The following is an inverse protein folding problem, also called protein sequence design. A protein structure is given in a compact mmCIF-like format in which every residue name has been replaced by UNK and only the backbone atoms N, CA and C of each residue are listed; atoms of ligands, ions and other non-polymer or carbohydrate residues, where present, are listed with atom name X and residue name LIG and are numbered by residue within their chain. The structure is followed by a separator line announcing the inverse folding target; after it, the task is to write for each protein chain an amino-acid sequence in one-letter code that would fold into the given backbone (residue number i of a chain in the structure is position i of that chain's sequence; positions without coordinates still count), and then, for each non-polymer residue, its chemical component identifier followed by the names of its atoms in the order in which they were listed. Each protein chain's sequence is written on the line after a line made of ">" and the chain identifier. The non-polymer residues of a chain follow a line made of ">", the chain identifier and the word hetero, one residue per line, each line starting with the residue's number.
data_IF_694332660407
#
_entry.id   IF_694332660407
#
_cell.length_a   1.000
_cell.length_b   1.000
_cell.length_c   1.000
_cell.angle_alpha   90.00
_cell.angle_beta   90.00
_cell.angle_gamma   90.00
#
_symmetry.space_group_name_H-M   'P 1'
#
loop_
_entity.id
_entity.type
_entity.pdbx_description
1 polymer ?
#
# COMPACT_ATOMS: atom_id res chain seq x y z
N UNK A 1 -18.04 8.65 -46.52
CA UNK A 1 -17.65 9.27 -45.63
C UNK A 1 -15.81 8.24 -44.90
N UNK A 2 -15.18 8.97 -45.21
CA UNK A 2 -14.31 8.07 -44.68
C UNK A 2 -13.67 9.20 -43.66
N UNK A 3 -13.64 8.41 -42.35
CA UNK A 3 -13.10 9.67 -41.16
C UNK A 3 -11.68 9.17 -41.23
N UNK A 4 -11.06 10.07 -41.66
CA UNK A 4 -9.25 10.17 -41.54
C UNK A 4 -8.61 9.45 -40.23
N UNK A 5 -8.10 8.39 -40.09
CA UNK A 5 -7.46 7.62 -39.03
C UNK A 5 -6.07 8.71 -39.20
N UNK A 6 -6.34 9.93 -38.39
CA UNK A 6 -5.03 10.78 -38.27
C UNK A 6 -4.45 10.61 -36.76
N UNK A 7 -3.16 9.93 -36.79
CA UNK A 7 -2.70 10.42 -35.55
C UNK A 7 -2.38 9.44 -34.19
N UNK A 8 -2.61 8.33 -34.90
CA UNK A 8 -1.72 6.67 -34.38
C UNK A 8 -0.22 6.96 -34.30
N UNK A 9 0.65 7.88 -34.02
CA UNK A 9 2.26 7.80 -33.71
C UNK A 9 2.28 6.30 -33.08
N UNK A 10 3.32 5.56 -33.30
CA UNK A 10 3.80 4.77 -32.42
C UNK A 10 5.01 5.57 -31.60
N UNK A 11 5.44 4.71 -30.16
CA UNK A 11 6.04 6.15 -29.62
C UNK A 11 7.00 6.14 -30.37
N UNK A 12 7.69 7.34 -30.49
CA UNK A 12 8.82 7.70 -30.89
C UNK A 12 9.98 7.39 -30.40
N UNK A 13 11.39 7.54 -30.65
CA UNK A 13 12.43 6.91 -30.22
C UNK A 13 12.93 7.92 -28.54
N UNK A 14 13.11 6.94 -28.29
CA UNK A 14 13.76 7.13 -26.77
C UNK A 14 14.76 8.13 -26.64
N UNK A 15 15.21 8.84 -27.96
CA UNK A 15 15.67 10.11 -27.61
C UNK A 15 14.79 11.57 -27.32
N UNK A 16 13.10 11.08 -27.97
CA UNK A 16 12.39 12.21 -27.55
C UNK A 16 12.26 12.68 -26.30
N UNK A 17 12.59 12.11 -25.20
CA UNK A 17 12.52 12.68 -23.39
C UNK A 17 11.26 12.66 -23.19
N UNK A 18 10.13 12.11 -23.65
CA UNK A 18 9.04 11.99 -23.32
C UNK A 18 7.99 10.71 -22.40
N UNK A 19 8.63 9.94 -22.23
CA UNK A 19 8.40 8.99 -21.01
C UNK A 19 8.43 7.43 -21.86
N UNK A 20 9.06 7.58 -22.89
CA UNK A 20 9.04 6.17 -23.77
C UNK A 20 9.64 5.00 -22.42
N UNK A 21 9.69 4.25 -21.81
CA UNK A 21 9.98 3.35 -20.92
C UNK A 21 11.15 2.32 -21.33
N UNK A 22 12.26 2.63 -20.35
CA UNK A 22 13.73 2.11 -20.57
C UNK A 22 13.16 0.54 -19.79
N UNK A 23 14.33 -0.64 -20.69
CA UNK A 23 14.09 -1.92 -20.72
C UNK A 23 15.07 -1.83 -19.33
N UNK A 24 15.01 -2.37 -18.38
CA UNK A 24 15.96 -2.69 -17.14
C UNK A 24 16.00 -4.07 -16.59
N UNK A 25 15.81 -4.58 -17.54
CA UNK A 25 15.57 -6.68 -16.94
C UNK A 25 15.04 -6.71 -15.45
N UNK A 26 13.93 -5.90 -14.93
CA UNK A 26 13.30 -5.60 -13.82
C UNK A 26 11.81 -6.51 -14.43
N UNK A 27 11.66 -7.40 -15.39
CA UNK A 27 10.39 -8.43 -15.48
C UNK A 27 8.91 -7.74 -15.91
N UNK A 28 9.49 -6.26 -16.16
CA UNK A 28 7.89 -5.42 -17.43
C UNK A 28 8.51 -5.99 -18.38
N UNK A 29 7.89 -5.96 -18.95
CA UNK A 29 7.46 -6.07 -20.62
C UNK A 29 7.51 -4.72 -21.57
N UNK A 30 8.22 -4.25 -22.37
CA UNK A 30 8.16 -2.98 -22.65
C UNK A 30 7.55 -3.02 -24.23
N UNK A 31 6.08 -1.87 -24.68
CA UNK A 31 5.68 -1.72 -25.75
C UNK A 31 6.39 -1.02 -26.47
N UNK A 32 6.71 -1.42 -27.55
CA UNK A 32 7.78 -1.15 -28.71
C UNK A 32 6.72 -0.10 -29.77
N UNK A 33 5.41 0.10 -29.50
CA UNK A 33 4.45 0.64 -30.33
C UNK A 33 4.20 -0.46 -31.19
N UNK A 34 4.49 -1.14 -31.75
CA UNK A 34 4.41 -2.38 -32.62
C UNK A 34 3.54 -3.51 -32.08
N UNK A 35 3.28 -3.77 -31.23
CA UNK A 35 2.48 -4.63 -30.14
C UNK A 35 1.03 -5.03 -30.58
N UNK A 36 0.52 -3.96 -31.06
CA UNK A 36 -1.05 -3.71 -30.73
C UNK A 36 -1.49 -2.84 -29.75
N UNK A 37 -0.93 -2.29 -29.00
CA UNK A 37 -0.97 -1.17 -27.88
C UNK A 37 -0.61 -0.10 -28.52
N UNK A 38 -1.75 -0.04 -29.34
CA UNK A 38 -1.95 1.59 -29.75
C UNK A 38 -2.84 2.54 -28.62
N UNK A 39 -1.67 3.59 -28.28
CA UNK A 39 -1.73 4.40 -27.01
C UNK A 39 -1.11 5.24 -27.95
N UNK A 40 -2.27 6.64 -28.11
CA UNK A 40 -1.47 8.01 -27.69
C UNK A 40 -0.29 8.56 -27.17
N UNK A 41 1.00 8.67 -27.89
CA UNK A 41 1.75 9.05 -26.90
C UNK A 41 1.61 10.63 -26.46
N UNK A 42 1.56 11.43 -27.95
CA UNK A 42 1.30 12.91 -27.58
C UNK A 42 0.33 12.93 -26.32
N UNK A 43 -0.91 12.36 -26.42
CA UNK A 43 -1.61 12.72 -25.10
C UNK A 43 -1.28 12.41 -23.60
N UNK A 44 -0.44 11.51 -23.67
CA UNK A 44 0.44 10.97 -22.32
C UNK A 44 1.65 11.91 -21.59
N UNK A 45 2.27 12.41 -23.12
CA UNK A 45 2.77 13.43 -22.87
C UNK A 45 2.45 14.62 -22.33
N UNK A 46 1.33 15.13 -23.06
CA UNK A 46 0.94 16.47 -22.68
C UNK A 46 0.12 16.12 -20.60
N UNK A 47 -0.43 15.27 -21.00
CA UNK A 47 -0.90 14.59 -19.27
C UNK A 47 0.17 14.55 -18.26
N UNK A 48 1.59 13.97 -18.50
CA UNK A 48 2.49 14.00 -17.71
C UNK A 48 3.39 15.45 -17.41
N UNK A 49 3.29 16.32 -18.50
CA UNK A 49 3.54 17.74 -18.55
C UNK A 49 2.46 18.37 -18.06
N UNK A 50 1.11 18.02 -17.88
CA UNK A 50 0.16 18.76 -16.59
C UNK A 50 0.50 18.36 -15.27
N UNK A 51 0.67 16.97 -15.10
CA UNK A 51 1.35 16.20 -14.15
C UNK A 51 2.47 17.18 -13.10
N UNK A 52 3.27 17.12 -14.09
CA UNK A 52 4.43 17.70 -13.11
C UNK A 52 4.27 19.06 -13.24
N UNK A 53 3.50 20.28 -12.68
CA UNK A 53 3.01 21.18 -12.33
C UNK A 53 2.43 20.70 -11.07
N UNK A 54 2.06 19.98 -10.92
CA UNK A 54 1.90 19.45 -9.25
C UNK A 54 2.79 18.87 -8.47
N UNK A 55 3.00 19.38 -7.64
CA UNK A 55 4.36 19.26 -6.44
C UNK A 55 4.22 17.94 -5.96
N UNK A 56 3.24 17.28 -5.92
CA UNK A 56 2.55 16.29 -5.41
C UNK A 56 3.03 14.47 -5.91
N UNK A 57 3.52 15.11 -7.18
CA UNK A 57 3.62 14.04 -8.41
C UNK A 57 4.96 13.50 -8.44
N UNK A 58 5.54 12.55 -8.32
CA UNK A 58 7.28 11.76 -7.77
C UNK A 58 7.08 10.92 -9.32
N UNK A 59 6.55 10.50 -9.52
CA UNK A 59 6.22 10.02 -11.28
C UNK A 59 4.84 9.38 -11.79
N UNK A 60 4.95 9.00 -12.98
CA UNK A 60 3.50 8.81 -13.92
C UNK A 60 4.21 7.26 -14.30
N UNK A 61 3.41 6.21 -14.24
CA UNK A 61 3.71 4.88 -14.93
C UNK A 61 2.42 4.31 -15.55
N UNK A 62 2.67 3.90 -16.78
CA UNK A 62 1.22 3.19 -17.44
C UNK A 62 1.66 1.64 -17.98
N UNK A 63 0.77 1.27 -17.66
CA UNK A 63 0.76 0.02 -18.04
C UNK A 63 -0.19 -0.21 -18.25
N UNK A 64 -0.46 -1.34 -19.66
CA UNK A 64 -1.43 -1.68 -20.94
C UNK A 64 -1.13 -3.57 -21.07
N UNK A 65 -2.28 -4.22 -20.75
CA UNK A 65 -1.75 -5.30 -21.55
C UNK A 65 -0.56 -6.19 -20.83
N UNK A 66 -0.02 -5.89 -19.71
CA UNK A 66 1.50 -6.45 -18.93
C UNK A 66 2.50 -5.92 -19.37
N UNK A 67 2.58 -4.79 -20.21
CA UNK A 67 3.78 -3.92 -20.27
C UNK A 67 3.52 -2.69 -20.06
N UNK A 68 4.27 -2.37 -19.67
CA UNK A 68 4.79 -0.78 -19.12
C UNK A 68 4.61 -0.18 -20.83
N UNK A 69 4.03 1.02 -20.93
CA UNK A 69 3.99 1.58 -22.24
C UNK A 69 4.33 3.51 -22.12
N UNK A 70 4.67 3.70 -20.69
CA UNK A 70 4.61 4.91 -20.50
C UNK A 70 5.43 5.05 -19.19
N UNK A 71 6.50 5.88 -18.63
CA UNK A 71 7.19 6.09 -17.86
C UNK A 71 8.02 7.57 -17.28
N UNK A 72 7.02 8.31 -16.71
CA UNK A 72 8.33 9.18 -15.90
C UNK A 72 8.32 9.77 -14.52
N UNK A 73 9.43 10.14 -14.53
CA UNK A 73 10.19 11.05 -13.06
C UNK A 73 9.66 12.39 -12.66
N UNK A 74 9.66 13.10 -11.69
CA UNK A 74 9.61 14.23 -11.89
C UNK A 74 10.82 14.22 -10.33
N UNK A 75 10.95 15.75 -10.30
CA UNK A 75 11.36 16.12 -9.09
C UNK A 75 11.01 17.13 -8.23
N UNK A 76 10.35 17.01 -6.72
CA UNK A 76 9.70 17.43 -6.24
C UNK A 76 9.99 17.20 -4.53
N UNK A 77 9.09 17.66 -3.84
CA UNK A 77 9.05 17.49 -2.12
C UNK A 77 9.13 15.81 -1.82
N UNK A 78 9.74 15.70 -1.08
CA UNK A 78 9.42 14.07 -0.15
C UNK A 78 10.50 14.34 1.25
N UNK A 79 9.14 13.33 2.00
CA UNK A 79 8.95 14.04 3.27
C UNK A 79 10.43 12.66 3.71
N UNK A 80 11.36 12.76 4.08
CA UNK A 80 12.29 12.32 4.77
C UNK A 80 12.56 12.16 6.17
N UNK A 81 12.78 11.24 7.20
CA UNK A 81 13.09 11.00 8.72
C UNK A 81 14.07 12.99 8.64
N UNK A 82 13.46 13.25 9.93
CA UNK A 82 14.23 14.34 10.14
C UNK A 82 14.85 13.99 11.79
N UNK A 83 15.64 14.71 12.08
CA UNK A 83 16.37 14.84 14.05
C UNK A 83 15.24 14.70 14.95
N UNK A 84 15.51 14.18 15.73
CA UNK A 84 14.14 14.03 16.79
C UNK A 84 12.88 14.11 16.52
N UNK A 85 12.53 12.74 15.91
CA UNK A 85 11.08 12.12 15.40
C UNK A 85 10.64 13.06 14.69
N UNK A 86 11.40 14.35 14.16
CA UNK A 86 10.43 14.88 13.03
C UNK A 86 10.61 14.38 11.80
N UNK A 87 9.93 14.63 10.78
CA UNK A 87 9.88 14.71 9.10
C UNK A 87 10.55 15.95 8.46
N UNK A 88 11.21 15.69 7.57
CA UNK A 88 11.63 16.58 7.20
C UNK A 88 11.13 17.12 5.54
N UNK A 89 11.19 17.64 4.70
CA UNK A 89 10.83 18.41 3.77
C UNK A 89 11.92 18.11 2.93
N UNK A 90 12.44 17.99 1.51
CA UNK A 90 13.82 17.67 0.98
C UNK A 90 13.33 17.40 -0.79
N UNK A 91 13.59 18.15 -1.16
CA UNK A 91 13.85 18.35 -2.57
C UNK A 91 14.20 17.08 -3.08
N UNK A 92 14.01 16.36 -3.86
CA UNK A 92 14.34 14.75 -4.95
C UNK A 92 14.25 14.48 -5.95
N UNK A 93 15.45 14.50 -7.29
CA UNK A 93 14.84 13.99 -8.20
C UNK A 93 14.82 12.81 -8.14
N UNK A 94 13.63 12.75 -8.54
CA UNK A 94 12.95 10.64 -8.75
C UNK A 94 13.48 10.07 -9.36
N UNK A 95 13.71 8.92 -9.81
CA UNK A 95 14.10 8.12 -10.76
C UNK A 95 13.45 6.41 -10.70
N UNK A 96 13.79 5.83 -11.55
CA UNK A 96 13.07 3.99 -11.43
C UNK A 96 13.72 3.93 -9.99
N UNK A 97 15.03 3.91 -9.78
CA UNK A 97 15.63 3.50 -8.42
C UNK A 97 15.63 4.50 -7.12
N UNK A 98 14.66 5.18 -7.39
CA UNK A 98 14.83 6.41 -5.84
C UNK A 98 13.06 5.73 -5.48
N UNK A 99 13.31 5.39 -4.32
CA UNK A 99 12.53 5.12 -2.98
C UNK A 99 11.24 5.60 -2.73
N UNK A 100 9.58 5.61 -3.36
CA UNK A 100 8.61 6.64 -3.37
C UNK A 100 8.25 6.22 -1.81
N UNK A 101 7.86 7.15 -0.52
CA UNK A 101 6.85 6.82 0.58
C UNK A 101 5.63 6.88 -0.13
N UNK A 102 4.93 4.99 0.05
CA UNK A 102 3.51 4.58 -0.61
C UNK A 102 2.61 4.96 0.35
N UNK A 103 2.48 5.76 1.25
CA UNK A 103 1.57 6.60 2.05
C UNK A 103 0.61 5.44 2.55
N UNK A 104 -0.54 5.54 2.27
CA UNK A 104 -1.62 4.55 2.32
C UNK A 104 -1.88 3.07 1.80
N UNK A 105 -0.66 3.03 0.75
CA UNK A 105 -1.12 2.15 0.39
C UNK A 105 -0.29 0.62 0.89
N UNK A 106 0.87 1.25 2.00
CA UNK A 106 1.15 0.27 2.60
C UNK A 106 0.37 -0.70 3.63
N UNK A 107 -1.17 -0.09 3.52
CA UNK A 107 -2.59 -0.79 4.36
C UNK A 107 -2.82 -2.06 2.96
N UNK A 108 -2.68 -1.77 2.23
CA UNK A 108 -3.06 -2.59 0.96
C UNK A 108 -1.69 -3.66 0.55
N UNK A 109 -1.02 -3.37 1.02
CA UNK A 109 0.47 -4.83 1.45
C UNK A 109 0.08 -5.00 2.99
N UNK A 110 -0.29 -4.43 3.55
CA UNK A 110 -0.33 -5.15 5.01
C UNK A 110 -1.81 -6.33 4.76
N UNK A 111 -2.44 -6.05 4.37
CA UNK A 111 -4.04 -6.84 3.70
C UNK A 111 -3.66 -8.12 2.96
N UNK A 112 -2.88 -7.81 1.62
CA UNK A 112 -2.06 -8.83 1.44
C UNK A 112 -1.56 -10.13 2.17
N UNK A 113 -0.50 -9.35 3.37
CA UNK A 113 0.17 -10.32 4.30
C UNK A 113 -0.90 -10.97 5.31
N UNK A 114 -1.97 -10.25 5.47
CA UNK A 114 -3.25 -11.13 6.28
C UNK A 114 -3.81 -12.33 5.35
N UNK A 115 -4.02 -11.91 4.16
CA UNK A 115 -4.35 -13.40 3.27
C UNK A 115 -3.43 -14.17 3.11
N UNK A 116 -2.00 -14.21 2.97
CA UNK A 116 -0.90 -14.99 3.12
C UNK A 116 -0.65 -15.46 4.45
N UNK A 117 -0.92 -14.85 5.42
CA UNK A 117 -0.98 -15.84 6.60
C UNK A 117 -2.12 -16.81 6.91
N UNK A 118 -3.23 -16.05 6.65
CA UNK A 118 -4.40 -16.88 6.05
C UNK A 118 -4.36 -18.47 5.49
N UNK A 119 -4.09 -18.20 4.01
CA UNK A 119 -3.44 -19.35 3.04
C UNK A 119 -2.36 -20.23 3.62
N UNK A 120 -1.12 -19.83 4.72
CA UNK A 120 -0.38 -20.79 4.95
C UNK A 120 -0.76 -21.04 6.60
N UNK A 121 -2.62 -20.79 6.59
CA UNK A 121 -3.19 -21.33 8.34
C UNK A 121 -2.22 -20.75 9.60
N UNK A 122 -1.78 -19.14 9.38
CA UNK A 122 -0.92 -18.92 10.68
C UNK A 122 -2.02 -18.50 11.46
N UNK A 123 -3.30 -17.76 10.70
CA UNK A 123 -4.54 -17.16 10.49
C UNK A 123 -5.59 -17.81 10.53
N UNK A 124 -6.68 -18.01 11.11
CA UNK A 124 -7.77 -18.59 10.58
C UNK A 124 -8.65 -18.40 10.09
N UNK A 125 -9.30 -17.02 10.08
CA UNK A 125 -9.96 -16.70 8.80
C UNK A 125 -9.78 -14.98 9.47
N UNK A 126 -10.62 -14.04 8.55
CA UNK A 126 -10.91 -13.21 9.05
C UNK A 126 -12.23 -12.31 9.85
N UNK A 127 -12.82 -13.72 10.24
CA UNK A 127 -13.65 -13.46 10.84
C UNK A 127 -13.28 -13.84 12.50
N UNK A 128 -11.90 -14.13 12.83
CA UNK A 128 -11.82 -14.22 14.02
C UNK A 128 -11.66 -12.98 15.10
N UNK A 129 -12.42 -13.06 15.92
CA UNK A 129 -12.49 -11.89 16.93
C UNK A 129 -10.91 -11.41 17.28
N UNK A 130 -10.68 -10.28 17.34
CA UNK A 130 -10.01 -9.13 17.06
C UNK A 130 -9.21 -9.31 18.58
N UNK A 131 -9.78 -9.54 19.97
CA UNK A 131 -9.88 -9.59 20.94
C UNK A 131 -9.22 -10.50 21.51
N UNK A 132 -9.08 -12.07 20.81
CA UNK A 132 -8.60 -13.48 20.28
C UNK A 132 -6.99 -13.44 20.25
N UNK A 133 -6.77 -12.18 19.56
CA UNK A 133 -5.40 -11.61 19.16
C UNK A 133 -4.64 -10.93 20.51
N UNK A 134 -5.58 -10.30 21.51
CA UNK A 134 -4.84 -9.35 22.28
C UNK A 134 -5.35 -9.74 23.71
N UNK A 135 -4.90 -11.02 24.42
CA UNK A 135 -5.29 -11.39 25.78
C UNK A 135 -5.04 -10.77 26.89
N UNK A 136 -4.16 -9.88 26.70
CA UNK A 136 -3.24 -8.52 27.86
C UNK A 136 -4.27 -7.33 27.11
N UNK A 137 -5.38 -7.11 26.54
CA UNK A 137 -6.54 -6.21 26.53
C UNK A 137 -7.77 -6.83 26.80
N UNK A 138 -7.62 -8.19 28.17
CA UNK A 138 -9.08 -8.43 28.03
C UNK A 138 -9.98 -7.80 29.02
N UNK A 139 -8.95 -6.63 29.63
CA UNK A 139 -10.01 -5.66 30.78
C UNK A 139 -11.29 -4.63 30.14
N UNK A 140 -10.49 -4.44 28.69
CA UNK A 140 -11.32 -3.50 27.73
C UNK A 140 -11.89 -3.77 26.91
N UNK A 141 -12.46 -5.04 27.07
CA UNK A 141 -13.50 -5.99 26.15
C UNK A 141 -14.96 -5.43 26.46
N UNK A 142 -15.99 -5.31 26.09
CA UNK A 142 -17.52 -5.66 26.45
C UNK A 142 -18.13 -6.13 25.29
N UNK A 143 -19.79 -6.49 25.51
CA UNK A 143 -20.43 -7.20 24.34
C UNK A 143 -20.54 -6.69 23.37
N UNK A 144 -20.03 -5.28 22.89
CA UNK A 144 -20.33 -4.74 21.35
C UNK A 144 -18.67 -5.22 21.38
N UNK A 145 -17.74 -4.52 21.68
CA UNK A 145 -16.42 -4.91 21.04
C UNK A 145 -15.90 -6.48 20.84
N UNK A 146 -16.41 -7.46 21.50
CA UNK A 146 -16.49 -8.63 21.09
C UNK A 146 -17.08 -9.29 20.23
N UNK A 147 -17.53 -8.35 19.38
CA UNK A 147 -18.09 -8.88 17.90
C UNK A 147 -17.61 -7.98 16.76
N UNK A 148 -16.38 -7.41 17.08
CA UNK A 148 -15.29 -6.93 16.41
C UNK A 148 -14.23 -8.00 16.10
N UNK A 149 -14.70 -7.96 14.65
CA UNK A 149 -13.49 -9.56 13.77
C UNK A 149 -12.48 -8.92 13.36
N UNK A 150 -11.66 -9.28 12.70
CA UNK A 150 -10.41 -8.97 12.09
C UNK A 150 -10.59 -8.14 11.14
N UNK A 151 -11.39 -8.63 9.27
CA UNK A 151 -12.18 -8.08 8.78
C UNK A 151 -12.75 -6.43 9.09
N UNK A 152 -12.88 -6.44 10.36
CA UNK A 152 -13.86 -4.95 10.59
C UNK A 152 -12.35 -4.21 10.71
N UNK A 153 -11.53 -4.69 11.04
CA UNK A 153 -9.80 -3.62 11.21
C UNK A 153 -9.71 -2.93 9.35
N UNK A 154 -9.69 -4.31 8.90
CA UNK A 154 -9.02 -4.55 7.29
C UNK A 154 -10.08 -3.42 6.51
N UNK A 155 -11.52 -3.29 6.95
CA UNK A 155 -12.15 -2.54 6.33
C UNK A 155 -12.82 -1.51 6.66
N UNK A 156 -11.85 -0.87 8.08
CA UNK A 156 -12.20 0.29 8.81
C UNK A 156 -13.37 0.12 9.48
N UNK A 157 -14.11 -0.56 9.97
CA UNK A 157 -15.58 -0.94 10.15
C UNK A 157 -15.91 -1.32 11.48
N UNK A 158 -14.73 -1.00 12.43
CA UNK A 158 -14.58 -1.40 13.68
C UNK A 158 -15.69 -0.79 14.63
N UNK A 159 -15.79 0.21 14.65
CA UNK A 159 -17.11 0.96 15.03
C UNK A 159 -16.85 1.64 16.21
N UNK A 160 -15.80 1.58 16.70
CA UNK A 160 -14.73 2.65 17.50
C UNK A 160 -14.70 3.97 16.85
N UNK A 161 -14.67 5.02 18.04
CA UNK A 161 -14.28 6.43 17.66
C UNK A 161 -13.20 6.84 17.15
N UNK A 162 -13.11 7.33 16.07
CA UNK A 162 -11.54 7.64 15.82
C UNK A 162 -11.47 8.94 14.93
N UNK A 163 -10.96 9.73 15.49
CA UNK A 163 -10.85 11.35 14.62
C UNK A 163 -9.34 10.85 13.92
N UNK A 164 -8.95 11.55 12.61
CA UNK A 164 -7.62 11.10 11.90
C UNK A 164 -7.94 12.56 10.54
N UNK A 165 -8.75 12.86 10.07
CA UNK A 165 -8.84 13.70 9.19
C UNK A 165 -8.57 15.01 9.44
N UNK A 166 -8.82 15.34 10.21
CA UNK A 166 -8.72 16.88 11.07
C UNK A 166 -9.04 16.85 12.47
N UNK A 167 -8.49 17.38 13.41
CA UNK A 167 -6.93 18.20 12.91
C UNK A 167 -5.88 17.14 12.59
N UNK A 168 -4.61 17.85 12.18
CA UNK A 168 -3.89 17.26 11.49
C UNK A 168 -2.93 16.38 12.24
N UNK A 169 -2.51 15.33 11.83
CA UNK A 169 -1.04 14.50 12.47
C UNK A 169 -0.50 14.96 13.53
N UNK A 170 0.00 16.18 13.62
CA UNK A 170 0.28 16.96 14.92
C UNK A 170 -0.40 17.61 15.74
N UNK A 171 -1.66 17.27 15.95
CA UNK A 171 -2.47 17.61 17.30
C UNK A 171 -3.13 16.39 18.01
N UNK A 172 -2.72 17.00 18.83
CA UNK A 172 -2.87 15.48 20.04
C UNK A 172 -4.55 15.37 19.84
N UNK A 173 -5.85 16.34 19.39
CA UNK A 173 -6.86 16.18 19.40
C UNK A 173 -7.50 14.84 18.18
N UNK A 174 -6.13 14.74 17.17
CA UNK A 174 -5.91 13.91 16.27
C UNK A 174 -5.61 12.18 17.35
N UNK A 175 -6.77 11.18 16.94
CA UNK A 175 -6.22 9.95 17.39
C UNK A 175 -4.88 9.19 16.97
N UNK A 176 -4.90 9.50 15.67
CA UNK A 176 -3.41 8.78 15.20
C UNK A 176 -2.01 9.46 15.99
N UNK A 177 -2.06 10.81 16.42
CA UNK A 177 -0.86 11.32 16.94
C UNK A 177 -1.23 10.94 18.52
N UNK A 178 -2.14 11.09 18.78
CA UNK A 178 -2.44 10.04 20.21
C UNK A 178 -1.91 8.43 20.33
N UNK A 179 -2.01 7.70 19.09
CA UNK A 179 -1.73 6.55 19.35
C UNK A 179 -0.47 6.79 19.32
N UNK A 180 0.45 7.42 18.43
CA UNK A 180 1.94 7.50 18.35
C UNK A 180 2.61 7.50 19.25
N UNK A 181 2.02 8.76 20.41
CA UNK A 181 2.75 9.23 21.73
C UNK A 181 1.74 7.68 22.92
N UNK A 182 1.32 7.03 22.55
CA UNK A 182 0.69 6.25 23.28
C UNK A 182 2.14 5.01 24.06
N UNK A 183 1.66 4.76 24.95
CA UNK A 183 2.66 3.78 25.85
C UNK A 183 2.79 2.23 24.77
N UNK A 184 0.91 1.87 24.70
CA UNK A 184 0.88 1.00 23.70
C UNK A 184 -0.38 1.49 22.80
N UNK A 185 0.28 1.38 21.45
CA UNK A 185 -0.98 1.99 20.45
C UNK A 185 -2.44 0.84 20.39
N UNK A 186 -1.55 -0.40 20.40
CA UNK A 186 -3.03 -1.36 20.34
C UNK A 186 -4.24 -1.31 21.03
N UNK A 187 -3.02 -1.11 22.71
CA UNK A 187 -4.32 -0.94 24.24
C UNK A 187 -4.80 0.35 23.56
N UNK A 188 -4.22 1.20 23.66
CA UNK A 188 -5.08 2.61 23.05
C UNK A 188 -6.10 2.14 21.97
N UNK A 189 -5.64 1.91 21.07
CA UNK A 189 -6.70 1.87 19.85
C UNK A 189 -7.86 1.02 20.22
N UNK A 190 -7.94 -0.01 20.91
CA UNK A 190 -8.89 -1.15 21.64
C UNK A 190 -9.60 -0.47 22.91
N UNK A 191 -8.88 0.51 23.43
CA UNK A 191 -9.78 1.13 24.30
C UNK A 191 -10.76 2.47 24.04
N UNK A 192 -10.45 2.84 23.18
CA UNK A 192 -11.49 3.44 21.96
C UNK A 192 -13.24 3.34 22.38
N UNK A 193 -13.88 4.38 23.22
CA UNK A 193 -15.52 4.09 22.90
C UNK A 193 -15.95 3.71 21.41
N UNK A 194 -16.92 2.43 22.10
CA UNK A 194 -17.81 1.64 20.65
C UNK A 194 -18.50 3.39 20.17
N UNK A 195 -19.11 3.87 19.09
CA UNK A 195 -20.13 4.73 18.81
C UNK A 195 -21.12 3.91 17.45
N UNK A 196 -20.43 2.82 16.99
CA UNK A 196 -21.09 2.11 15.97
C UNK A 196 -21.04 0.28 15.94
N UNK A 197 -22.42 -0.13 16.26
CA UNK A 197 -22.07 -1.47 15.40
C UNK A 197 -20.85 -2.02 14.96
N UNK A 198 -19.81 -2.67 14.99
CA UNK A 198 -18.95 -3.11 14.17
C UNK A 198 -19.31 -3.92 12.82
N UNK A 199 -18.89 -3.42 11.47
CA UNK A 199 -19.70 -3.69 10.20
C UNK A 199 -20.47 -2.72 10.05
N UNK A 200 -20.69 -1.92 10.19
CA UNK A 200 -21.75 -0.93 10.09
C UNK A 200 -21.63 0.41 9.25
N UNK A 201 -20.25 0.95 9.78
CA UNK A 201 -19.98 2.20 9.60
C UNK A 201 -18.19 2.33 9.26
N UNK A 202 -18.29 2.83 8.08
CA UNK A 202 -16.65 3.15 7.59
C UNK A 202 -16.31 4.34 8.11
N UNK A 203 -15.28 4.59 8.92
CA UNK A 203 -13.94 5.31 9.65
C UNK A 203 -12.77 5.40 9.31
N UNK A 204 -12.44 6.01 8.40
CA UNK A 204 -10.47 5.96 7.94
C UNK A 204 -10.08 5.83 8.90
N UNK A 205 -9.36 4.99 9.23
CA UNK A 205 -8.64 4.52 11.05
C UNK A 205 -7.24 3.73 10.39
N UNK A 206 -6.18 4.77 10.59
CA UNK A 206 -5.08 3.82 10.80
C UNK A 206 -4.67 3.19 11.80
N UNK A 207 -5.64 3.66 13.07
CA UNK A 207 -4.69 2.77 14.56
C UNK A 207 -5.37 0.96 13.95
N UNK A 208 -6.43 0.94 12.92
CA UNK A 208 -6.94 -0.60 12.54
C UNK A 208 -5.27 -1.24 12.32
N UNK A 209 -4.96 -0.35 11.47
CA UNK A 209 -3.61 -1.00 10.45
C UNK A 209 -2.46 -1.33 11.62
N UNK A 210 -2.69 -0.59 12.77
CA UNK A 210 -1.46 -0.70 14.08
C UNK A 210 -1.90 -2.56 14.44
N UNK A 211 -2.93 -2.80 14.66
CA UNK A 211 -3.60 -3.87 15.38
C UNK A 211 -3.56 -5.14 14.19
N UNK A 212 -3.64 -4.92 13.01
CA UNK A 212 -3.13 -5.47 11.62
C UNK A 212 -1.45 -6.28 12.05
N UNK A 213 -0.99 -5.10 11.84
CA UNK A 213 0.68 -4.91 12.38
C UNK A 213 0.94 -6.31 13.19
N UNK A 214 0.61 -5.72 14.44
CA UNK A 214 0.66 -6.41 15.79
C UNK A 214 0.00 -8.50 15.70
N UNK A 215 -0.92 -8.22 15.30
CA UNK A 215 -1.92 -9.74 14.49
C UNK A 215 -0.78 -10.65 13.71
N UNK A 216 -0.04 -9.68 12.91
CA UNK A 216 1.03 -10.36 11.83
C UNK A 216 1.65 -10.87 12.42
N UNK A 217 2.65 -9.98 13.43
CA UNK A 217 3.48 -10.10 14.43
C UNK A 217 3.12 -11.39 15.85
N UNK A 218 1.90 -11.64 16.02
CA UNK A 218 1.65 -12.27 17.15
C UNK A 218 1.40 -14.13 16.25
N UNK A 219 0.92 -13.77 15.03
CA UNK A 219 0.43 -15.04 14.38
C UNK A 219 1.86 -15.70 13.54
N UNK A 220 2.36 -14.89 13.51
CA UNK A 220 3.87 -15.43 12.44
C UNK A 220 4.60 -15.29 12.87
N UNK A 221 5.24 -14.45 14.00
CA UNK A 221 6.48 -14.93 15.32
C UNK A 221 7.38 -13.66 14.71
N UNK A 222 7.35 -12.72 13.45
CA UNK A 222 7.79 -11.91 13.05
C UNK A 222 6.93 -10.53 12.82
N UNK A 223 7.71 -9.99 12.71
CA UNK A 223 7.22 -8.25 12.16
C UNK A 223 6.47 -8.67 10.95
N UNK A 224 5.62 -7.18 10.76
CA UNK A 224 5.40 -7.38 9.20
C UNK A 224 6.14 -7.55 7.86
N UNK A 225 7.25 -6.36 8.22
CA UNK A 225 7.78 -5.70 7.19
C UNK A 225 9.18 -7.38 7.15
N UNK A 226 9.63 -7.63 8.13
CA UNK A 226 10.24 -9.56 7.59
C UNK A 226 9.37 -10.43 6.95
N UNK A 227 8.34 -10.75 7.72
CA UNK A 227 7.36 -11.82 7.07
C UNK A 227 7.01 -11.08 5.54
N UNK A 228 6.56 -9.96 5.30
CA UNK A 228 5.83 -9.61 3.53
C UNK A 228 7.16 -9.58 2.72
N UNK A 229 8.38 -9.77 3.38
CA UNK A 229 9.86 -9.70 2.91
C UNK A 229 9.62 -11.06 2.01
N UNK A 230 9.45 -11.94 2.85
CA UNK A 230 9.85 -12.96 2.66
C UNK A 230 7.99 -14.08 1.84
N UNK A 231 7.40 -13.31 2.15
CA UNK A 231 5.96 -14.10 1.48
C UNK A 231 5.38 -13.52 0.15
N UNK A 232 5.66 -12.05 0.02
CA UNK A 232 5.62 -11.44 -0.93
C UNK A 232 6.41 -11.03 -1.70
N UNK A 233 7.90 -9.77 -1.38
CA UNK A 233 8.39 -9.01 -1.79
C UNK A 233 9.41 -9.73 -2.71
N UNK A 234 10.01 -10.50 -1.83
CA UNK A 234 11.15 -11.89 -2.49
C UNK A 234 10.90 -12.61 -3.66
N UNK A 235 9.36 -13.04 -3.90
CA UNK A 235 8.64 -13.82 -4.68
C UNK A 235 8.64 -12.84 -5.99
N UNK A 236 8.05 -11.62 -5.38
CA UNK A 236 7.91 -11.41 -6.44
C UNK A 236 9.23 -10.42 -7.28
N UNK A 237 10.16 -10.15 -6.66
CA UNK A 237 11.60 -9.85 -6.99
C UNK A 237 11.63 -8.52 -6.21
N UNK A 238 11.03 -7.87 -5.70
CA UNK A 238 11.04 -6.45 -5.16
C UNK A 238 11.67 -6.68 -4.30
N UNK A 239 13.36 -5.86 -4.28
CA UNK A 239 14.20 -6.20 -3.08
C UNK A 239 14.35 -4.91 -2.38
N UNK A 240 14.33 -3.56 -3.12
CA UNK A 240 14.50 -2.42 -2.42
C UNK A 240 13.50 -2.10 -1.64
N UNK A 241 13.36 -2.44 -0.58
CA UNK A 241 12.13 -1.80 0.47
C UNK A 241 12.28 -1.82 1.94
N UNK A 242 12.14 -0.41 2.18
CA UNK A 242 11.91 0.36 3.28
C UNK A 242 10.46 0.24 3.68
N UNK A 243 10.34 0.07 5.34
CA UNK A 243 9.37 0.34 5.88
C UNK A 243 10.11 0.73 7.45
N UNK A 244 9.35 1.58 7.76
CA UNK A 244 9.28 2.00 9.03
C UNK A 244 8.59 1.59 9.93
N UNK A 245 8.91 1.58 11.29
CA UNK A 245 8.72 0.85 12.60
C UNK A 245 7.89 2.12 13.73
N UNK A 246 6.63 1.88 14.34
CA UNK A 246 6.49 2.70 15.54
C UNK A 246 6.11 1.53 16.70
N UNK A 247 7.14 2.18 17.99
CA UNK A 247 7.24 1.24 18.95
C UNK A 247 7.60 -0.24 18.54
N UNK A 248 8.25 -0.52 17.74
CA UNK A 248 8.79 -1.99 17.57
C UNK A 248 8.12 -2.82 16.28
N UNK A 249 6.60 -2.18 16.46
CA UNK A 249 6.01 -3.00 15.28
C UNK A 249 5.77 -1.81 14.00
N UNK A 250 5.50 -2.72 12.82
CA UNK A 250 5.60 -1.94 11.71
C UNK A 250 4.70 -1.45 11.14
N UNK A 251 4.90 -0.17 10.63
CA UNK A 251 3.94 0.93 10.62
C UNK A 251 2.96 0.52 9.15
N UNK A 252 2.13 -0.56 9.33
CA UNK A 252 0.91 -1.06 8.48
C UNK A 252 0.35 0.64 7.81
N UNK A 253 0.29 1.27 8.27
CA UNK A 253 -0.69 2.39 8.08
C UNK A 253 -0.16 3.22 7.18
N UNK A 254 1.51 3.63 7.11
CA UNK A 254 1.78 4.48 6.14
C UNK A 254 3.52 4.27 5.63
N UNK A 255 3.95 3.27 6.29
CA UNK A 255 5.47 3.52 6.11
C UNK A 255 6.21 3.00 5.14
N UNK A 256 5.51 2.17 4.39
CA UNK A 256 6.09 1.31 3.06
C UNK A 256 7.13 2.20 1.92
N UNK A 257 7.93 2.38 1.53
CA UNK A 257 8.70 3.08 0.68
C UNK A 257 9.45 1.61 -0.11
N UNK A 258 8.99 2.03 -1.98
CA UNK A 258 8.96 1.39 -2.71
C UNK A 258 9.37 2.16 -4.21
N UNK A 259 10.57 0.88 -4.63
CA UNK A 259 10.88 1.48 -5.89
C UNK A 259 10.12 1.74 -6.87
N UNK A 260 9.58 2.16 -8.01
CA UNK A 260 8.50 2.41 -9.08
C UNK A 260 8.32 1.30 -10.06
N UNK A 261 8.96 0.72 -10.32
CA UNK A 261 8.46 -0.81 -11.10
C UNK A 261 10.05 -1.83 -10.97
N UNK A 262 10.34 -2.00 -10.32
CA UNK A 262 11.27 -2.82 -10.13
C UNK A 262 11.13 -4.67 -9.17
N UNK A 263 11.22 -5.11 -10.00
CA UNK A 263 11.03 -6.73 -9.89
C UNK A 263 12.28 -7.53 -10.32
N UNK A 264 13.15 -7.94 -9.30
CA UNK A 264 14.62 -8.62 -9.40
C UNK A 264 15.04 -9.19 -10.46
N UNK A 265 16.21 -10.00 -10.64
CA UNK A 265 16.42 -10.89 -11.97
C UNK A 265 15.87 -12.01 -11.59
N UNK A 266 14.79 -12.49 -10.74
CA UNK A 266 14.89 -14.03 -10.27
C UNK A 266 13.00 -14.13 -10.19
N UNK A 267 12.44 -14.65 -11.35
CA UNK A 267 11.32 -15.09 -12.02
C UNK A 267 11.40 -16.49 -11.35
N UNK A 268 11.38 -16.77 -10.11
CA UNK A 268 11.03 -18.20 -9.95
C UNK A 268 9.42 -18.12 -10.27
N UNK A 269 8.92 -18.88 -11.33
CA UNK A 269 7.75 -19.31 -11.70
C UNK A 269 6.82 -18.74 -10.98
N UNK A 270 6.15 -17.98 -10.51
CA UNK A 270 5.23 -17.51 -9.95
C UNK A 270 4.11 -19.32 -10.55
N UNK A 271 3.75 -19.92 -10.16
CA UNK A 271 2.89 -21.17 -10.12
C UNK A 271 1.73 -20.95 -10.69
N UNK A 272 1.34 -21.21 -12.08
CA UNK A 272 0.49 -20.35 -12.39
C UNK A 272 -0.43 -21.18 -11.79
N UNK A 273 -1.72 -20.96 -11.50
CA UNK A 273 -3.49 -21.78 -11.53
C UNK A 273 -3.34 -22.55 -10.67
N UNK A 274 -3.60 -22.34 -9.62
CA UNK A 274 -5.21 -22.60 -9.10
C UNK A 274 -6.04 -21.59 -9.26
N UNK A 275 -6.58 -22.18 -10.06
CA UNK A 275 -8.29 -21.48 -10.71
C UNK A 275 -9.29 -21.51 -8.74
N UNK A 276 -9.10 -20.28 -8.74
CA UNK A 276 -10.10 -20.05 -7.38
C UNK A 276 -11.84 -20.34 -8.06
N UNK A 277 -11.81 -21.12 -7.45
CA UNK A 277 -13.48 -21.26 -7.92
C UNK A 277 -14.07 -20.60 -6.92
N UNK A 278 -14.73 -19.39 -7.21
CA UNK A 278 -15.98 -18.76 -7.11
C UNK A 278 -16.48 -19.69 -5.89
N UNK A 279 -17.04 -19.11 -4.97
CA UNK A 279 -17.78 -19.82 -3.89
C UNK A 279 -19.29 -19.50 -4.39
N UNK A 280 -20.14 -20.74 -5.19
CA UNK A 280 -21.17 -20.72 -5.93
C UNK A 280 -22.41 -19.30 -4.35
N UNK A 281 -22.31 -18.30 -4.78
CA UNK A 281 -23.84 -17.39 -4.11
C UNK A 281 -24.72 -18.32 -3.94
N UNK A 282 -24.87 -19.02 -3.04
CA UNK A 282 -26.65 -19.59 -2.32
C UNK A 282 -26.76 -19.04 -1.05
N UNK A 283 -27.72 -17.86 -1.35
CA UNK A 283 -28.63 -17.22 -0.16
C UNK A 283 -29.65 -17.94 -0.05
#
# INVERSE_FOLDING_TARGET
>A
MLASLHGLRAFADPSDGCGAPAARGDGWGISTGNDGNLVDGEALCRMADHLAASSNINSVLVARSGKLIFERYFSGPDEVPGLFFGRRVKNVVFNADTLHDMKSVSKSVASLAIGIAIDRGLIRSVSEPIFGFFPECADLRSPLKDRIQLVHALTMTMGLKWVEATPSTGDLNNDEARMHVAWDPCRYVLGLPVTAPAGQEFFYNTGALTLVSAIVRKATGRPLDEFAREVLFEPLGIGDVEWSRVKGDTDAGGGVALAPARHGENRAACPRGRSVERPSNRF
#
